data_IF_583587616063
#
_entry.id   IF_583587616063
#
_cell.length_a   1.000
_cell.length_b   1.000
_cell.length_c   1.000
_cell.angle_alpha   90.00
_cell.angle_beta   90.00
_cell.angle_gamma   90.00
#
_symmetry.space_group_name_H-M   'P 1'
#
loop_
_entity.id
_entity.type
_entity.pdbx_description
1 polymer ?
#
# COMPACT_ATOMS: atom_id res chain seq x y z
N UNK A 1 -5.09 25.73 -12.04
CA UNK A 1 -4.35 24.72 -11.38
C UNK A 1 -3.90 24.92 -9.96
N UNK A 2 -4.25 24.73 -8.98
CA UNK A 2 -3.34 25.07 -7.55
C UNK A 2 -1.35 24.33 -7.84
N UNK A 3 -0.85 25.37 -7.60
CA UNK A 3 0.33 24.57 -7.66
C UNK A 3 0.83 23.99 -6.63
N UNK A 4 1.35 22.20 -6.32
CA UNK A 4 1.85 21.82 -5.49
C UNK A 4 2.83 22.68 -4.59
N UNK A 5 2.06 22.54 -3.15
CA UNK A 5 3.16 23.49 -2.60
C UNK A 5 4.13 21.95 -2.22
N UNK A 6 5.69 22.91 -2.43
CA UNK A 6 6.66 22.10 -2.02
C UNK A 6 6.89 21.39 -0.95
N UNK A 7 5.80 21.64 0.11
CA UNK A 7 5.49 20.50 1.24
C UNK A 7 5.03 19.73 0.91
N UNK A 8 4.04 19.39 0.04
CA UNK A 8 3.33 18.07 -0.24
C UNK A 8 3.98 17.65 -1.30
N UNK A 9 4.92 17.91 -2.19
CA UNK A 9 5.66 17.26 -3.18
C UNK A 9 7.19 16.65 -2.27
N UNK A 10 7.66 17.05 -1.21
CA UNK A 10 8.41 16.41 -0.48
C UNK A 10 8.21 14.99 0.14
N UNK A 11 6.61 15.52 1.00
CA UNK A 11 5.97 14.53 1.72
C UNK A 11 5.41 13.02 0.68
N UNK A 12 5.22 13.51 -0.66
CA UNK A 12 4.89 12.76 -1.25
C UNK A 12 6.02 11.65 -1.41
N UNK A 13 7.05 12.09 -1.95
CA UNK A 13 8.54 11.87 -2.61
C UNK A 13 8.98 11.34 -1.06
N UNK A 14 8.75 11.15 -0.03
CA UNK A 14 8.86 10.66 1.36
C UNK A 14 7.94 9.07 1.58
N UNK A 15 6.92 9.52 1.66
CA UNK A 15 6.09 8.64 1.30
C UNK A 15 5.86 7.30 0.31
N UNK A 16 6.59 7.78 -0.78
CA UNK A 16 6.90 6.68 -1.83
C UNK A 16 8.00 6.04 -1.69
N UNK A 17 9.12 6.87 -1.38
CA UNK A 17 10.76 5.96 -0.79
C UNK A 17 10.19 5.40 0.70
N UNK A 18 9.78 5.52 1.32
CA UNK A 18 8.92 4.43 2.03
C UNK A 18 8.43 3.46 1.78
N UNK A 19 7.56 3.48 1.12
CA UNK A 19 6.60 2.38 0.33
C UNK A 19 7.57 1.17 -0.28
N UNK A 20 8.48 1.92 -1.24
CA UNK A 20 8.92 1.71 -2.14
C UNK A 20 10.13 0.25 -1.36
N UNK A 21 11.05 0.96 -0.03
CA UNK A 21 11.85 0.28 0.83
C UNK A 21 10.89 -0.37 1.30
N UNK A 22 9.73 -0.77 1.49
CA UNK A 22 9.03 -1.74 1.98
C UNK A 22 8.67 -3.31 1.72
N UNK A 23 8.76 -3.15 0.22
CA UNK A 23 8.21 -4.24 -0.58
C UNK A 23 10.22 -4.77 -0.46
N UNK A 24 10.88 -3.68 -0.74
CA UNK A 24 12.45 -4.44 -0.52
C UNK A 24 12.71 -5.33 0.72
N UNK A 25 12.17 -4.47 1.57
CA UNK A 25 12.24 -5.40 3.12
C UNK A 25 11.28 -6.83 3.39
N UNK A 26 10.04 -6.65 2.47
CA UNK A 26 9.38 -7.67 2.70
C UNK A 26 10.37 -8.93 1.51
N UNK A 27 10.45 -8.55 0.52
CA UNK A 27 11.57 -9.61 0.01
C UNK A 27 12.47 -10.01 0.41
N UNK A 28 13.74 -9.49 1.14
CA UNK A 28 14.38 -9.86 1.60
C UNK A 28 13.98 -10.63 3.07
N UNK A 29 13.81 -10.26 3.82
CA UNK A 29 12.79 -10.84 5.23
C UNK A 29 12.44 -12.05 5.03
N UNK A 30 10.98 -12.13 3.79
CA UNK A 30 10.41 -13.42 3.79
C UNK A 30 10.46 -14.44 3.55
N UNK A 31 12.07 -14.54 2.68
CA UNK A 31 12.62 -15.95 2.91
C UNK A 31 12.98 -16.42 4.02
N UNK A 32 13.93 -15.82 4.99
CA UNK A 32 14.55 -16.04 6.40
C UNK A 32 12.97 -16.29 7.28
N UNK A 33 12.44 -14.96 7.26
CA UNK A 33 11.42 -15.23 8.60
C UNK A 33 9.90 -15.95 8.39
N UNK A 34 9.78 -16.62 7.12
CA UNK A 34 8.34 -16.84 6.66
C UNK A 34 7.70 -15.94 6.69
N UNK A 35 6.71 -15.92 5.41
CA UNK A 35 5.42 -15.31 5.36
C UNK A 35 4.53 -14.59 6.26
N UNK A 36 4.06 -15.74 7.17
CA UNK A 36 3.21 -15.66 7.73
C UNK A 36 3.96 -14.71 9.09
N UNK A 37 5.12 -14.86 9.51
CA UNK A 37 5.92 -14.22 10.54
C UNK A 37 6.03 -12.77 10.12
N UNK A 38 6.55 -12.27 9.01
CA UNK A 38 6.99 -11.65 8.29
C UNK A 38 5.78 -10.12 7.96
N UNK A 39 4.64 -11.09 7.43
CA UNK A 39 3.34 -10.19 7.77
C UNK A 39 2.93 -10.08 9.12
N UNK A 40 2.85 -11.01 10.38
CA UNK A 40 2.93 -10.58 11.57
C UNK A 40 3.88 -9.78 12.53
N UNK A 41 4.99 -9.50 11.73
CA UNK A 41 5.70 -8.71 12.78
C UNK A 41 5.26 -7.33 12.28
N UNK A 42 4.86 -6.85 10.54
CA UNK A 42 5.19 -5.60 9.91
C UNK A 42 3.89 -5.00 10.77
N UNK A 43 2.33 -5.95 10.93
CA UNK A 43 1.54 -5.54 11.39
C UNK A 43 1.45 -5.13 12.80
N UNK A 44 2.03 -6.01 13.85
CA UNK A 44 2.21 -5.65 15.08
C UNK A 44 2.73 -4.45 14.98
N UNK A 45 3.87 -4.18 14.65
CA UNK A 45 5.00 -3.52 15.25
C UNK A 45 4.03 -1.68 14.26
N UNK A 46 3.37 -1.83 13.33
CA UNK A 46 3.11 -1.07 12.96
C UNK A 46 1.67 -0.65 13.84
N UNK A 47 1.17 -1.22 14.52
CA UNK A 47 -0.19 -1.40 15.38
C UNK A 47 0.51 -1.02 16.74
N UNK A 48 1.62 -1.11 17.09
CA UNK A 48 1.91 -0.83 18.40
C UNK A 48 2.44 0.71 18.40
N UNK A 49 2.82 1.13 17.51
CA UNK A 49 3.28 2.60 16.70
C UNK A 49 2.21 3.53 16.96
N UNK A 50 1.20 3.03 16.44
CA UNK A 50 -0.35 3.85 16.05
C UNK A 50 -0.94 3.63 17.75
N UNK A 51 -0.73 3.03 18.51
CA UNK A 51 -1.10 3.07 19.51
C UNK A 51 -0.49 3.68 20.63
N UNK A 52 1.04 3.68 20.17
CA UNK A 52 1.70 5.09 20.89
C UNK A 52 1.28 6.04 20.56
N UNK A 53 1.21 6.56 18.94
CA UNK A 53 0.60 7.66 18.67
C UNK A 53 -0.62 8.30 18.83
N UNK A 54 -1.40 7.01 18.95
CA UNK A 54 -3.15 7.78 19.68
C UNK A 54 -3.06 7.89 20.85
N UNK A 55 -2.41 7.30 21.90
CA UNK A 55 -2.30 7.66 23.20
C UNK A 55 -1.54 8.94 23.74
N UNK A 56 -0.69 9.40 22.78
CA UNK A 56 0.06 10.51 23.06
C UNK A 56 -0.77 11.59 22.33
N UNK A 57 -1.61 11.47 21.25
CA UNK A 57 -2.76 12.28 20.94
C UNK A 57 -3.93 12.27 21.58
N UNK A 58 -4.31 11.55 22.73
CA UNK A 58 -4.89 11.78 23.69
C UNK A 58 -6.28 11.70 23.24
N UNK A 59 -6.01 10.29 21.80
CA UNK A 59 -7.44 9.87 21.11
C UNK A 59 -8.22 8.57 21.81
N UNK A 60 -9.17 8.46 22.19
CA UNK A 60 -10.20 7.41 22.50
C UNK A 60 -10.11 6.46 22.13
N UNK A 61 -10.03 5.34 22.35
CA UNK A 61 -9.72 3.89 22.06
C UNK A 61 -11.28 3.74 21.09
N UNK A 62 -11.51 2.84 20.05
CA UNK A 62 -13.11 2.96 19.57
C UNK A 62 -13.39 1.91 19.64
N UNK A 63 -13.56 1.33 20.62
CA UNK A 63 -13.94 -0.09 20.91
C UNK A 63 -15.37 -0.30 20.26
N UNK A 64 -15.91 0.73 20.36
CA UNK A 64 -17.43 0.02 19.90
C UNK A 64 -17.63 0.10 18.92
N UNK A 65 -16.82 0.08 18.03
CA UNK A 65 -16.77 -0.19 16.70
C UNK A 65 -15.76 -1.66 15.94
N UNK A 66 -15.32 -1.95 16.95
CA UNK A 66 -13.94 -2.79 17.06
C UNK A 66 -14.57 -4.01 16.10
N UNK A 67 -15.74 -4.18 15.58
CA UNK A 67 -16.02 -5.54 14.65
C UNK A 67 -15.69 -5.13 13.42
N UNK A 68 -16.10 -4.24 12.87
CA UNK A 68 -15.97 -3.32 11.56
C UNK A 68 -14.48 -2.69 11.11
N UNK A 69 -13.81 -2.05 12.72
CA UNK A 69 -12.17 -2.53 12.41
C UNK A 69 -11.95 -3.18 12.35
N UNK A 70 -12.27 -4.73 12.90
CA UNK A 70 -11.44 -6.24 12.38
C UNK A 70 -11.57 -6.20 10.94
N UNK A 71 -12.96 -6.22 10.63
CA UNK A 71 -13.39 -6.94 8.93
C UNK A 71 -12.20 -5.70 8.17
N UNK A 72 -12.91 -4.42 8.59
CA UNK A 72 -11.98 -3.69 7.38
C UNK A 72 -10.50 -3.68 7.33
N UNK A 73 -9.89 -3.98 8.67
CA UNK A 73 -8.89 -4.00 8.66
C UNK A 73 -8.02 -5.25 8.07
N UNK A 74 -8.53 -6.59 8.12
CA UNK A 74 -8.46 -7.81 7.59
C UNK A 74 -8.31 -7.86 6.37
N UNK A 75 -9.26 -7.24 5.66
CA UNK A 75 -9.37 -7.14 4.45
C UNK A 75 -8.72 -6.24 3.55
N UNK A 76 -8.40 -4.76 4.66
CA UNK A 76 -7.86 -3.85 3.97
C UNK A 76 -6.12 -3.89 4.14
N UNK A 77 -5.77 -4.53 5.18
CA UNK A 77 -4.20 -4.84 5.66
C UNK A 77 -3.80 -6.05 5.79
N UNK A 78 -4.48 -7.36 6.33
CA UNK A 78 -3.84 -8.54 6.86
C UNK A 78 -3.64 -9.61 5.63
N UNK A 79 -4.80 -9.20 4.92
CA UNK A 79 -4.76 -10.05 3.24
C UNK A 79 -4.01 -9.39 2.46
N UNK A 80 -3.87 -8.14 2.74
CA UNK A 80 -2.84 -7.79 1.36
C UNK A 80 -1.80 -8.06 1.17
N UNK A 81 -1.22 -7.46 3.10
CA UNK A 81 0.05 -7.90 3.39
C UNK A 81 0.38 -9.78 3.37
N UNK A 82 -0.49 -10.22 3.63
CA UNK A 82 -0.15 -12.16 3.97
C UNK A 82 0.49 -12.28 2.29
N UNK A 83 -0.51 -11.76 1.56
CA UNK A 83 -0.23 -12.36 0.34
C UNK A 83 0.84 -11.57 -0.61
N UNK A 84 1.27 -10.30 -0.03
CA UNK A 84 2.58 -9.60 -0.95
C UNK A 84 3.72 -10.54 -0.21
N UNK A 85 3.29 -10.65 1.36
CA UNK A 85 4.24 -11.78 1.67
C UNK A 85 4.88 -13.51 0.84
N UNK A 86 3.78 -13.47 0.68
CA UNK A 86 3.61 -15.28 0.12
C UNK A 86 4.43 -14.86 -1.65
N UNK A 87 4.03 -13.77 -2.11
CA UNK A 87 4.55 -13.04 -3.41
C UNK A 87 5.87 -12.98 -3.63
N UNK A 88 6.19 -12.28 -2.16
CA UNK A 88 7.69 -12.42 -2.75
C UNK A 88 8.51 -13.50 -2.65
N UNK A 89 8.31 -14.78 -2.06
CA UNK A 89 8.89 -15.61 -1.90
C UNK A 89 8.81 -16.20 -3.37
N UNK A 90 8.27 -15.79 -4.65
CA UNK A 90 8.23 -16.55 -6.18
C UNK A 90 8.54 -15.61 -6.91
N UNK A 91 7.85 -13.58 -6.62
CA UNK A 91 8.00 -12.83 -7.33
C UNK A 91 9.46 -11.51 -7.08
N UNK A 92 10.14 -11.20 -8.00
CA UNK A 92 10.66 -9.98 -7.35
C UNK A 92 10.05 -8.70 -6.70
N UNK A 93 10.65 -7.92 -5.92
CA UNK A 93 9.71 -7.09 -5.47
C UNK A 93 9.00 -5.42 -6.56
N UNK A 94 9.70 -5.75 -7.61
CA UNK A 94 8.84 -5.07 -8.97
C UNK A 94 7.71 -6.04 -9.27
N UNK A 95 7.41 -6.96 -9.62
CA UNK A 95 6.06 -7.25 -9.79
C UNK A 95 4.88 -6.98 -8.81
N UNK A 96 5.94 -7.09 -7.48
CA UNK A 96 4.93 -6.39 -6.19
C UNK A 96 3.97 -5.29 -6.22
N UNK A 97 5.07 -4.40 -6.56
CA UNK A 97 4.98 -3.24 -6.62
C UNK A 97 3.76 -2.89 -7.74
N UNK A 98 4.47 -3.34 -9.36
CA UNK A 98 3.15 -2.99 -10.19
C UNK A 98 1.84 -3.55 -9.79
N UNK A 99 1.80 -5.19 -8.96
CA UNK A 99 0.12 -5.66 -8.28
C UNK A 99 -0.41 -4.66 -7.94
N UNK A 100 -0.03 -4.14 -6.75
CA UNK A 100 0.20 -2.85 -5.88
C UNK A 100 -0.65 -1.74 -6.67
N UNK A 101 0.13 -1.20 -7.39
CA UNK A 101 -0.17 -0.22 -8.38
C UNK A 101 -1.58 0.04 -9.55
N UNK A 102 -2.26 -1.65 -9.14
CA UNK A 102 -3.13 -1.82 -10.11
C UNK A 102 -4.61 -1.37 -8.96
N UNK A 103 -4.48 -1.25 -7.50
CA UNK A 103 -5.13 -0.77 -6.66
C UNK A 103 -5.69 0.47 -6.91
N UNK A 104 -5.01 1.14 -7.68
CA UNK A 104 -5.46 2.86 -7.98
C UNK A 104 -6.47 2.55 -8.99
N UNK A 105 -6.48 1.84 -10.45
CA UNK A 105 -7.52 2.14 -11.14
C UNK A 105 -9.04 1.32 -10.66
N UNK A 106 -8.81 0.05 -9.89
CA UNK A 106 -9.84 -0.60 -9.50
C UNK A 106 -10.72 0.29 -8.51
N UNK A 107 -9.69 1.11 -7.42
CA UNK A 107 -10.20 2.03 -6.69
C UNK A 107 -11.14 3.04 -7.01
N UNK A 108 -10.63 3.62 -8.65
CA UNK A 108 -11.14 5.03 -9.17
C UNK A 108 -12.69 4.19 -9.85
N UNK A 109 -12.31 2.72 -10.13
CA UNK A 109 -13.80 2.19 -10.62
C UNK A 109 -14.82 1.86 -9.65
N UNK A 110 -14.27 1.26 -8.63
CA UNK A 110 -15.04 0.74 -7.54
C UNK A 110 -15.72 2.35 -6.39
N UNK A 111 -15.22 3.55 -6.26
CA UNK A 111 -15.59 5.11 -5.96
C UNK A 111 -17.09 5.43 -7.05
N UNK A 112 -16.31 5.41 -8.43
CA UNK A 112 -17.81 5.18 -9.57
C UNK A 112 -18.50 4.44 -9.56
N UNK A 113 -18.68 3.17 -9.17
CA UNK A 113 -19.83 2.34 -8.79
C UNK A 113 -20.74 2.39 -7.84
N UNK A 114 -19.60 3.00 -6.26
CA UNK A 114 -20.60 3.42 -5.47
C UNK A 114 -20.90 4.87 -5.51
N UNK A 115 -21.17 5.49 -6.60
CA UNK A 115 -21.57 7.03 -7.11
C UNK A 115 -20.92 8.02 -6.41
N UNK A 116 -19.77 7.33 -5.70
CA UNK A 116 -19.11 8.68 -4.91
C UNK A 116 -17.87 9.58 -5.85
N UNK A 117 -17.71 9.19 -6.76
CA UNK A 117 -17.04 9.77 -7.69
C UNK A 117 -16.89 9.77 -9.03
N UNK A 118 -17.05 10.33 -10.24
CA UNK A 118 -16.86 10.37 -11.80
C UNK A 118 -16.02 10.36 -12.15
N UNK A 119 -16.20 9.17 -13.32
CA UNK A 119 -14.97 8.45 -14.15
C UNK A 119 -14.95 9.42 -15.40
N UNK A 120 -13.66 10.56 -15.18
CA UNK A 120 -13.26 11.30 -15.58
C UNK A 120 -12.10 10.21 -17.00
N UNK A 121 -11.92 11.33 -17.89
CA UNK A 121 -11.63 10.75 -19.12
C UNK A 121 -9.60 10.96 -18.24
N UNK A 122 -9.50 12.23 -17.76
CA UNK A 122 -8.20 12.77 -17.02
C UNK A 122 -7.46 11.41 -15.66
N UNK A 123 -8.56 10.72 -15.18
CA UNK A 123 -8.27 10.11 -13.98
C UNK A 123 -8.00 8.91 -14.84
N UNK A 124 -8.73 8.71 -15.79
CA UNK A 124 -8.06 7.26 -16.70
C UNK A 124 -6.65 7.40 -17.35
N UNK A 125 -6.35 8.34 -17.93
CA UNK A 125 -5.10 8.88 -18.26
C UNK A 125 -4.51 8.40 -17.31
N UNK A 126 -4.44 9.32 -16.18
CA UNK A 126 -3.82 9.15 -15.02
C UNK A 126 -3.02 7.60 -14.81
N UNK A 127 -3.74 6.98 -14.46
CA UNK A 127 -4.20 5.55 -14.04
C UNK A 127 -3.23 5.05 -14.89
N UNK A 128 -3.96 5.07 -16.58
CA UNK A 128 -3.04 4.15 -17.30
C UNK A 128 -1.05 4.56 -17.36
N UNK A 129 -0.93 5.84 -17.86
CA UNK A 129 -0.14 6.32 -17.69
C UNK A 129 1.50 5.35 -16.08
N UNK A 130 0.66 6.13 -15.29
CA UNK A 130 1.35 5.91 -13.90
C UNK A 130 1.38 3.81 -14.00
N UNK A 131 0.13 3.18 -14.50
CA UNK A 131 0.73 1.53 -14.51
C UNK A 131 2.04 1.48 -15.21
N UNK A 132 1.79 2.09 -16.94
CA UNK A 132 2.69 1.72 -17.79
C UNK A 132 3.96 2.40 -17.30
N UNK A 133 4.26 3.30 -16.60
CA UNK A 133 5.49 3.66 -15.84
C UNK A 133 5.99 2.68 -15.30
N UNK A 134 5.06 2.31 -14.07
CA UNK A 134 5.68 0.95 -13.23
C UNK A 134 6.17 -0.63 -14.19
N UNK A 135 5.14 -0.49 -15.27
CA UNK A 135 5.18 -1.65 -16.11
C UNK A 135 6.64 -1.39 -16.80
N UNK A 136 7.04 -0.57 -17.35
CA UNK A 136 8.20 0.12 -17.92
C UNK A 136 9.50 -0.64 -16.93
N UNK A 137 9.53 0.15 -15.62
CA UNK A 137 10.49 -0.08 -14.63
C UNK A 137 10.56 -1.38 -14.34
N UNK A 138 9.74 -2.27 -14.19
CA UNK A 138 9.68 -3.80 -14.14
C UNK A 138 10.34 -4.37 -15.19
N UNK A 139 10.26 -4.26 -16.43
CA UNK A 139 10.89 -4.66 -17.44
C UNK A 139 12.24 -4.38 -17.85
N UNK A 140 12.72 -3.39 -17.38
CA UNK A 140 14.09 -2.93 -17.73
C UNK A 140 14.85 -3.08 -16.16
N UNK A 141 14.67 -4.02 -15.42
CA UNK A 141 14.85 -3.74 -14.35
C UNK A 141 15.97 -5.44 -14.49
N UNK A 142 17.09 -5.75 -13.90
CA UNK A 142 17.30 -6.93 -13.82
C UNK A 142 16.48 -7.82 -13.74
N UNK A 143 15.87 -9.36 -14.44
CA UNK A 143 15.67 -10.48 -14.69
C UNK A 143 16.12 -11.50 -14.18
N UNK A 144 16.82 -11.41 -12.68
CA UNK A 144 17.48 -11.87 -11.65
C UNK A 144 16.81 -13.02 -10.13
#
# INVERSE_FOLDING_TARGET
MRAVKTRHFLQLVLLSALWGASFLFIRVASPVLGPNVMAALRIGLATLTLMGIMRWAGEPWPWRHWRELLGLGTLTVAAPFLLYAWAALHLPAGYSSLLNTMAVPFGVIAAAWMKEDTLSARKWAGCLCGFAGVALIVQLGPVE
#
